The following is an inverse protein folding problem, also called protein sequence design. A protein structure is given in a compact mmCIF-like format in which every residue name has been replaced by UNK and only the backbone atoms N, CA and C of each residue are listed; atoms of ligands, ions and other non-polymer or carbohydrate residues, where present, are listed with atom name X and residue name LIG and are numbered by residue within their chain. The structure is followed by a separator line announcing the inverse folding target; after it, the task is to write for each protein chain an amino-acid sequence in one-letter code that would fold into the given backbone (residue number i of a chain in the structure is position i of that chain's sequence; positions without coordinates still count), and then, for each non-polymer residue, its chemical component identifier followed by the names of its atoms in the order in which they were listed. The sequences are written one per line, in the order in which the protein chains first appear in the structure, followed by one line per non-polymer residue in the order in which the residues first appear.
data_IF_180931653533
#
_entry.id   IF_180931653533
#
_cell.length_a   1.000
_cell.length_b   1.000
_cell.length_c   1.000
_cell.angle_alpha   90.00
_cell.angle_beta   90.00
_cell.angle_gamma   90.00
#
_symmetry.space_group_name_H-M   'P 1'
#
loop_
_entity.id
_entity.type
_entity.pdbx_description
1 polymer ?
#
# COMPACT_ATOMS: atom_id res chain seq x y z
N UNK A 1 -67.63 4.58 -7.32
CA UNK A 1 -66.47 5.07 -6.52
C UNK A 1 -65.33 3.50 -5.87
N UNK A 2 -64.26 4.03 -6.63
CA UNK A 2 -63.07 2.62 -6.72
C UNK A 2 -62.16 3.30 -6.33
N UNK A 3 -61.71 3.03 -4.70
CA UNK A 3 -60.33 3.47 -4.37
C UNK A 3 -59.36 2.42 -4.39
N UNK A 4 -58.70 3.18 -5.48
CA UNK A 4 -57.10 2.18 -5.60
C UNK A 4 -56.09 2.39 -4.45
N UNK A 5 -56.50 1.83 -3.76
CA UNK A 5 -54.48 1.84 -2.78
C UNK A 5 -53.66 1.32 -3.18
N UNK A 6 -52.77 2.17 -3.33
CA UNK A 6 -51.57 2.34 -4.03
C UNK A 6 -51.06 1.58 -2.49
N UNK A 7 -50.29 0.57 -2.71
CA UNK A 7 -48.77 0.35 -1.53
C UNK A 7 -47.69 0.74 -2.07
N UNK A 8 -47.33 2.22 -1.80
CA UNK A 8 -45.73 2.82 -2.14
C UNK A 8 -44.86 1.61 -1.12
N UNK A 9 -44.13 0.68 -1.81
CA UNK A 9 -43.22 -0.10 -1.09
C UNK A 9 -42.12 0.64 -1.19
N UNK A 10 -41.46 1.03 -0.34
CA UNK A 10 -40.25 1.63 -0.15
C UNK A 10 -38.65 0.59 -0.31
N UNK A 11 -38.60 0.75 -1.17
CA UNK A 11 -37.03 -0.59 -1.17
C UNK A 11 -36.52 0.25 -0.52
N UNK A 12 -35.72 0.14 0.16
CA UNK A 12 -34.77 0.39 1.53
C UNK A 12 -33.65 -0.20 0.98
N UNK A 13 -32.49 0.35 -0.23
CA UNK A 13 -31.23 -0.45 -0.58
C UNK A 13 -30.34 0.22 0.43
N UNK A 14 -29.98 -0.77 1.11
CA UNK A 14 -29.27 -0.64 2.29
C UNK A 14 -27.62 -0.59 1.61
N UNK A 15 -27.52 0.70 1.39
CA UNK A 15 -25.61 0.51 1.01
C UNK A 15 -24.63 0.75 2.31
N UNK A 16 -24.46 -0.44 2.12
CA UNK A 16 -23.55 -1.05 3.20
C UNK A 16 -21.97 -0.07 2.99
N UNK A 17 -21.77 1.26 3.41
CA UNK A 17 -20.84 2.27 3.81
C UNK A 17 -19.91 1.30 5.02
N UNK A 18 -19.66 0.53 4.34
CA UNK A 18 -18.17 -0.23 5.11
C UNK A 18 -17.69 1.08 5.46
N UNK A 19 -17.06 1.82 6.32
CA UNK A 19 -15.70 2.79 6.84
C UNK A 19 -14.91 1.79 7.13
N UNK A 20 -13.62 1.25 6.60
CA UNK A 20 -12.62 0.48 6.18
C UNK A 20 -11.62 1.25 7.26
N UNK A 21 -11.35 1.07 8.73
CA UNK A 21 -10.42 1.66 9.12
C UNK A 21 -9.08 2.04 8.45
N UNK A 22 -8.30 2.81 8.41
CA UNK A 22 -6.82 3.19 7.52
C UNK A 22 -6.13 1.80 8.14
N UNK A 23 -5.94 1.32 7.36
CA UNK A 23 -4.47 0.18 7.57
C UNK A 23 -3.16 1.05 7.16
N UNK A 24 -2.38 0.84 7.87
CA UNK A 24 -0.92 1.46 7.90
C UNK A 24 -0.11 0.42 7.60
N UNK A 25 1.36 0.52 6.76
CA UNK A 25 2.03 -0.46 6.46
C UNK A 25 3.60 0.36 6.96
N UNK A 26 4.16 -0.51 7.76
CA UNK A 26 5.90 0.33 7.86
C UNK A 26 6.56 -0.05 7.03
N UNK A 27 7.52 0.35 5.71
CA UNK A 27 8.36 -0.63 5.18
C UNK A 27 10.09 -0.08 6.56
N UNK A 28 11.13 -1.21 6.43
CA UNK A 28 12.31 -0.52 7.09
C UNK A 28 13.18 -1.80 6.61
N UNK A 29 14.39 -1.52 7.10
CA UNK A 29 15.73 -1.67 6.18
C UNK A 29 16.40 -2.42 7.86
N UNK A 30 16.63 -3.78 7.54
CA UNK A 30 17.22 -3.93 8.83
C UNK A 30 16.18 -4.09 10.24
N UNK A 31 15.42 -4.09 10.09
CA UNK A 31 14.24 -3.71 11.65
C UNK A 31 15.02 -2.27 12.07
N UNK A 32 15.59 -1.83 11.74
CA UNK A 32 16.03 -0.19 12.42
C UNK A 32 16.45 0.97 11.78
N UNK A 33 15.51 1.30 10.68
CA UNK A 33 15.51 2.27 9.58
C UNK A 33 14.04 2.19 9.40
N UNK A 34 13.44 3.21 9.32
CA UNK A 34 12.07 3.44 8.64
C UNK A 34 12.31 4.35 6.96
N UNK A 35 11.89 3.14 6.28
CA UNK A 35 12.03 3.60 5.21
C UNK A 35 11.35 4.45 4.62
N UNK A 36 9.59 3.71 4.55
CA UNK A 36 8.49 4.42 4.29
C UNK A 36 7.37 3.80 4.54
N UNK A 37 6.35 4.50 4.67
CA UNK A 37 4.92 4.37 5.16
C UNK A 37 3.78 4.32 3.90
N UNK A 38 2.83 3.44 4.09
CA UNK A 38 1.74 3.33 3.13
C UNK A 38 0.50 3.27 4.32
N UNK A 39 -0.42 4.17 3.47
CA UNK A 39 -1.72 4.40 4.16
C UNK A 39 -2.59 3.91 3.17
N UNK A 40 -3.48 3.06 3.42
CA UNK A 40 -4.81 2.08 2.51
C UNK A 40 -6.09 3.36 3.16
N UNK A 41 -6.67 3.47 3.00
CA UNK A 41 -8.16 4.49 3.29
C UNK A 41 -9.27 3.95 2.72
N UNK A 42 -10.45 3.69 3.45
CA UNK A 42 -11.35 3.23 2.98
C UNK A 42 -11.86 3.65 1.62
N UNK A 43 -11.95 4.49 0.83
CA UNK A 43 -12.12 4.76 0.13
C UNK A 43 -11.38 4.50 -1.13
N UNK A 44 -10.56 3.93 -1.55
CA UNK A 44 -9.47 3.16 -2.18
C UNK A 44 -8.68 4.08 -2.27
N UNK A 45 -8.13 5.24 -2.04
CA UNK A 45 -7.05 5.83 -2.14
C UNK A 45 -5.90 5.29 -1.19
N UNK A 46 -4.43 5.93 -1.28
CA UNK A 46 -3.61 5.42 -0.52
C UNK A 46 -2.55 7.22 -0.28
N UNK A 47 -2.03 7.13 0.50
CA UNK A 47 -0.94 7.85 0.75
C UNK A 47 0.35 6.88 1.15
N UNK A 48 1.21 7.57 0.27
CA UNK A 48 3.00 6.75 0.39
C UNK A 48 3.90 7.77 0.82
N UNK A 49 4.27 7.72 2.17
CA UNK A 49 5.37 8.52 2.44
C UNK A 49 6.95 8.02 2.03
N UNK A 50 7.59 8.65 1.61
CA UNK A 50 9.11 8.10 1.84
C UNK A 50 9.57 8.88 3.12
N UNK A 51 10.15 8.19 4.36
CA UNK A 51 11.08 8.67 5.29
C UNK A 51 12.27 8.78 5.35
N UNK A 52 12.74 8.18 4.79
CA UNK A 52 14.19 8.10 4.83
C UNK A 52 14.71 9.15 3.73
N UNK A 53 15.62 10.20 4.23
CA UNK A 53 16.78 11.28 3.57
C UNK A 53 15.65 12.86 3.50
N UNK A 54 14.69 12.69 2.82
CA UNK A 54 14.04 14.10 2.42
C UNK A 54 12.64 13.43 2.92
N UNK A 55 11.42 13.93 3.66
CA UNK A 55 10.28 12.93 3.50
C UNK A 55 8.97 14.05 2.49
N UNK A 56 8.68 12.68 1.37
CA UNK A 56 7.83 13.77 0.41
C UNK A 56 6.40 12.31 0.64
N UNK A 57 5.42 12.82 0.34
CA UNK A 57 4.46 12.18 0.28
C UNK A 57 3.91 12.01 -1.25
N UNK A 58 3.80 11.10 -1.82
CA UNK A 58 2.51 10.93 -3.14
C UNK A 58 1.49 10.08 -2.98
N UNK A 59 0.31 10.00 -3.63
CA UNK A 59 -0.63 9.65 -3.46
C UNK A 59 -1.52 9.50 -4.77
N UNK A 60 -2.48 8.23 -4.82
CA UNK A 60 -3.15 7.60 -5.33
C UNK A 60 -4.05 6.52 -5.46
N UNK A 61 -4.81 5.72 -6.43
CA UNK A 61 -5.62 5.29 -5.94
C UNK A 61 -4.99 3.69 -5.81
N UNK A 62 -5.58 2.66 -5.15
CA UNK A 62 -5.46 1.42 -4.96
C UNK A 62 -6.29 0.44 -5.23
N UNK A 63 -5.52 -1.22 -5.29
CA UNK A 63 -6.72 -1.95 -5.30
C UNK A 63 -6.39 -3.22 -5.09
N UNK A 64 -6.99 -4.50 -4.37
CA UNK A 64 -6.62 -5.56 -3.89
C UNK A 64 -7.17 -6.53 -4.67
N UNK A 65 -6.55 -7.68 -5.18
CA UNK A 65 -6.66 -8.55 -6.23
C UNK A 65 -6.09 -9.84 -5.92
N UNK A 66 -6.76 -10.75 -5.59
CA UNK A 66 -6.02 -12.36 -5.23
C UNK A 66 -4.66 -12.16 -4.31
N UNK A 67 -4.88 -11.52 -3.25
CA UNK A 67 -3.95 -11.46 -2.34
C UNK A 67 -2.85 -9.90 -3.08
N UNK A 68 -2.81 -9.89 -3.84
CA UNK A 68 -2.52 -8.59 -4.67
C UNK A 68 -2.71 -6.88 -4.70
N UNK A 69 -2.07 -5.91 -3.54
CA UNK A 69 -2.27 -4.69 -3.42
C UNK A 69 -1.85 -4.22 -4.76
N UNK A 70 -2.52 -3.34 -5.24
CA UNK A 70 -1.74 -2.82 -6.65
C UNK A 70 -1.81 -1.51 -6.31
N UNK A 71 -0.89 -0.62 -6.39
CA UNK A 71 -0.74 0.98 -6.31
C UNK A 71 -0.84 1.38 -7.33
N UNK A 72 -1.80 2.79 -7.56
CA UNK A 72 -2.08 4.07 -9.50
C UNK A 72 -1.42 4.76 -8.53
N UNK A 73 -0.39 5.43 -8.83
CA UNK A 73 0.20 7.26 -8.21
C UNK A 73 -0.54 8.02 -9.03
N UNK A 74 -1.01 9.01 -8.97
CA UNK A 74 -1.38 10.23 -9.50
C UNK A 74 -0.05 11.20 -10.06
N UNK A 75 0.66 10.70 -10.33
CA UNK A 75 1.75 11.31 -11.53
C UNK A 75 1.44 12.56 -12.77
N UNK A 76 1.52 13.97 -11.97
CA UNK A 76 1.21 15.13 -13.16
C UNK A 76 1.19 14.55 -15.05
N UNK A 77 2.95 13.86 -14.91
CA UNK A 77 3.88 13.26 -15.60
C UNK A 77 3.32 11.69 -16.47
N UNK A 78 3.07 11.05 -17.35
CA UNK A 78 3.21 9.98 -18.16
C UNK A 78 5.06 9.69 -18.60
N UNK A 79 4.87 7.99 -18.40
CA UNK A 79 3.89 7.34 -17.58
C UNK A 79 3.59 7.26 -15.93
N UNK A 80 2.01 6.90 -16.13
CA UNK A 80 1.73 6.70 -14.70
C UNK A 80 2.59 5.54 -14.40
N UNK A 81 3.10 5.46 -12.52
CA UNK A 81 3.62 4.71 -12.13
C UNK A 81 2.79 3.97 -11.32
N UNK A 82 2.87 2.73 -11.23
CA UNK A 82 2.59 1.56 -10.83
C UNK A 82 3.67 0.35 -9.92
N UNK A 83 2.52 0.76 -9.05
CA UNK A 83 3.25 -0.29 -8.07
C UNK A 83 2.48 -1.98 -7.50
N UNK A 84 3.06 -2.89 -7.39
CA UNK A 84 2.33 -4.04 -7.17
C UNK A 84 3.41 -4.75 -5.98
N UNK A 85 2.30 -5.29 -5.17
CA UNK A 85 2.91 -5.65 -3.97
C UNK A 85 2.03 -6.94 -3.74
N UNK A 86 2.55 -8.19 -2.91
CA UNK A 86 1.89 -9.24 -2.15
C UNK A 86 1.64 -8.95 -0.76
N UNK A 87 0.79 -9.71 -0.34
CA UNK A 87 0.21 -9.71 0.33
C UNK A 87 0.30 -10.99 1.05
N UNK A 88 0.91 -11.16 2.45
CA UNK A 88 0.97 -12.72 2.65
C UNK A 88 0.57 -12.10 4.51
N UNK A 89 -0.15 -12.32 5.05
CA UNK A 89 -0.43 -12.34 6.55
C UNK A 89 -0.55 -10.57 7.01
N UNK A 90 0.45 -10.01 7.34
CA UNK A 90 0.69 -8.72 8.15
C UNK A 90 2.05 -8.29 7.04
N UNK A 91 2.49 -8.90 6.31
CA UNK A 91 3.30 -8.34 5.20
C UNK A 91 3.13 -7.98 3.88
N UNK A 92 4.19 -6.89 3.43
CA UNK A 92 3.90 -6.59 1.78
C UNK A 92 5.17 -6.94 1.40
N UNK A 93 5.28 -7.74 0.04
CA UNK A 93 6.39 -7.90 -0.79
C UNK A 93 6.14 -7.13 -1.83
N UNK A 94 7.08 -6.16 -2.05
CA UNK A 94 6.97 -5.33 -3.16
C UNK A 94 7.28 -6.50 -4.74
N UNK A 95 6.94 -6.32 -5.41
CA UNK A 95 7.16 -7.24 -6.65
C UNK A 95 7.92 -6.36 -7.94
N UNK A 96 9.01 -7.48 -8.34
CA UNK A 96 9.51 -6.55 -9.15
C UNK A 96 8.79 -6.79 -10.62
N UNK A 97 9.52 -6.39 -11.78
CA UNK A 97 8.90 -6.77 -13.76
C UNK A 97 8.91 -7.78 -13.72
N UNK A 98 9.73 -9.29 -13.04
CA UNK A 98 9.51 -10.23 -13.24
C UNK A 98 8.96 -11.16 -12.27
N UNK A 99 8.15 -10.59 -11.29
CA UNK A 99 7.18 -10.74 -10.39
C UNK A 99 7.67 -11.67 -9.10
N UNK A 100 9.07 -10.73 -8.68
CA UNK A 100 9.71 -11.79 -7.61
C UNK A 100 10.04 -10.64 -6.57
N UNK A 101 9.98 -10.92 -5.26
CA UNK A 101 9.87 -10.48 -4.41
C UNK A 101 10.92 -9.64 -4.12
N UNK A 102 11.02 -8.38 -3.93
CA UNK A 102 12.27 -7.59 -3.25
C UNK A 102 12.54 -7.71 -2.14
N UNK A 103 13.21 -8.42 -1.63
CA UNK A 103 13.64 -8.66 0.14
C UNK A 103 14.70 -8.10 0.63
N UNK A 104 15.68 -7.34 -0.35
CA UNK A 104 16.56 -6.27 -0.37
C UNK A 104 16.94 -5.08 -1.10
N UNK A 105 16.89 -4.23 0.21
CA UNK A 105 17.26 -2.94 -0.80
C UNK A 105 18.30 -2.03 -0.49
N UNK A 106 18.88 -1.06 -1.89
CA UNK A 106 20.46 -0.79 -1.60
C UNK A 106 20.18 0.16 -1.21
N UNK A 107 21.64 0.08 0.26
CA UNK A 107 21.93 1.51 0.67
C UNK A 107 23.33 1.02 1.16
N UNK A 108 23.98 3.76 0.59
CA UNK A 108 25.11 3.30 0.48
C UNK A 108 25.39 4.26 2.28
N UNK A 109 23.96 4.32 2.76
CA UNK A 109 24.15 5.37 4.02
C UNK A 109 24.38 4.45 5.06
N UNK A 110 24.02 2.83 5.02
CA UNK A 110 24.34 1.52 5.90
C UNK A 110 25.46 0.70 5.85
N UNK A 111 26.42 0.77 6.52
CA UNK A 111 27.64 0.79 6.69
C UNK A 111 28.04 -0.51 7.72
N UNK A 112 28.29 -1.51 6.94
CA UNK A 112 28.99 -2.75 7.95
C UNK A 112 30.27 -2.87 7.65
N UNK A 113 30.57 -3.63 7.95
CA UNK A 113 32.51 -4.29 7.78
C UNK A 113 32.72 -5.33 6.67
N UNK A 114 31.17 -5.82 6.01
CA UNK A 114 31.18 -6.37 4.74
C UNK A 114 30.33 -6.13 3.88
N UNK A 115 29.25 -4.65 4.41
CA UNK A 115 28.65 -3.84 3.35
C UNK A 115 29.09 -4.25 1.40
N UNK A 116 29.95 -4.00 1.36
CA UNK A 116 31.14 -3.51 -0.36
C UNK A 116 30.69 -4.85 -0.70
N UNK A 117 30.51 -5.85 -0.14
CA UNK A 117 30.97 -7.65 -0.67
C UNK A 117 29.54 -7.64 -1.18
N UNK A 118 28.75 -7.49 -0.12
CA UNK A 118 27.32 -7.65 -1.06
C UNK A 118 26.60 -6.53 -1.11
N UNK A 119 27.17 -5.48 -1.99
CA UNK A 119 26.67 -4.60 -2.62
C UNK A 119 25.88 -3.63 -1.92
N UNK A 120 26.52 -3.56 -0.70
CA UNK A 120 25.17 -2.68 0.27
C UNK A 120 23.92 -2.95 0.05
N UNK A 121 23.26 -4.45 0.29
CA UNK A 121 22.16 -4.79 -0.17
C UNK A 121 21.70 -4.91 1.59
N UNK A 122 20.41 -4.31 2.24
CA UNK A 122 20.23 -4.95 3.04
C UNK A 122 18.70 -5.24 3.55
N UNK A 123 18.11 -6.03 4.32
CA UNK A 123 17.17 -6.65 4.58
C UNK A 123 16.21 -5.95 4.48
N UNK A 124 15.13 -6.17 3.63
CA UNK A 124 13.81 -5.33 3.25
C UNK A 124 12.60 -5.94 3.92
N UNK A 125 11.43 -5.02 4.35
CA UNK A 125 10.37 -5.68 5.08
C UNK A 125 9.27 -4.77 5.19
N UNK A 126 8.07 -5.06 4.21
CA UNK A 126 6.93 -4.06 4.75
C UNK A 126 5.97 -4.89 5.71
N UNK A 127 5.48 -4.33 7.13
CA UNK A 127 4.73 -5.04 7.73
C UNK A 127 3.43 -4.15 8.38
N UNK A 128 2.29 -4.62 8.18
CA UNK A 128 1.40 -3.91 8.71
C UNK A 128 1.48 -3.62 10.49
N UNK A 129 1.03 -2.33 10.89
CA UNK A 129 1.25 -1.75 12.29
C UNK A 129 -0.35 -2.27 12.73
N UNK A 130 -0.39 -3.01 13.99
CA UNK A 130 -1.47 -2.93 14.69
C UNK A 130 -2.11 -2.08 14.77
N UNK A 131 -3.11 -1.48 14.59
CA UNK A 131 -4.10 -0.55 14.77
C UNK A 131 -4.44 -0.69 16.34
#
# INVERSE_FOLDING_TARGET
MKRCLSFFILLIHSTHTYSQDTVKYIGTINNLIIYESIELYSDSTFKWTSEYDLSWSEYGQYQIINDSLILSYDVVSQPQKVEIYEIENEFLYRLDEKNRRIIRKKDKSIRSKWSWLNGFKHKYVIKKVAN
#
